data_IF_448419840589
#
_entry.id   IF_448419840589
#
_cell.length_a   1.000
_cell.length_b   1.000
_cell.length_c   1.000
_cell.angle_alpha   90.00
_cell.angle_beta   90.00
_cell.angle_gamma   90.00
#
_symmetry.space_group_name_H-M   'P 1'
#
loop_
_entity.id
_entity.type
_entity.pdbx_description
1 polymer ?
#
# COMPACT_ATOMS: atom_id res chain seq x y z
N UNK A 1 -19.24 3.39 9.41
CA UNK A 1 -18.29 2.80 10.23
C UNK A 1 -16.87 2.40 9.93
N UNK A 2 -16.34 3.24 9.85
CA UNK A 2 -14.68 3.12 9.47
C UNK A 2 -13.75 2.16 10.55
N UNK A 3 -14.07 0.61 10.45
CA UNK A 3 -13.45 0.09 11.19
C UNK A 3 -12.20 0.29 10.88
N UNK A 4 -12.03 0.68 12.54
CA UNK A 4 -9.93 0.43 12.74
C UNK A 4 -9.43 -0.84 12.37
N UNK A 5 -8.53 -1.18 11.16
CA UNK A 5 -8.08 -2.15 10.66
C UNK A 5 -6.58 -2.05 11.23
N UNK A 6 -6.81 -3.12 12.74
CA UNK A 6 -5.96 -3.50 13.43
C UNK A 6 -4.64 -4.25 12.73
N UNK A 7 -3.11 -4.11 12.99
CA UNK A 7 -2.60 -4.40 12.00
C UNK A 7 -2.38 -5.97 12.58
N UNK A 8 -3.15 -6.77 11.44
CA UNK A 8 -2.55 -8.38 11.54
C UNK A 8 -1.91 -8.96 11.08
N UNK A 9 -1.40 -10.01 12.01
CA UNK A 9 0.34 -10.71 11.67
C UNK A 9 -0.22 -12.32 10.39
N UNK A 10 0.49 -11.84 9.22
CA UNK A 10 0.86 -13.36 8.52
C UNK A 10 2.04 -13.98 8.56
N UNK A 11 1.81 -15.29 8.27
CA UNK A 11 2.89 -15.71 8.16
C UNK A 11 3.20 -16.05 6.17
N UNK A 12 5.26 -15.61 5.84
CA UNK A 12 5.07 -16.22 4.54
C UNK A 12 5.79 -17.87 4.36
N UNK A 13 4.86 -18.49 3.91
CA UNK A 13 5.65 -19.82 4.06
C UNK A 13 6.98 -20.32 3.17
N UNK A 14 7.22 -20.89 3.21
CA UNK A 14 8.58 -21.43 2.49
C UNK A 14 9.16 -21.77 1.14
N UNK A 15 7.46 -21.22 0.47
CA UNK A 15 7.38 -20.92 -1.36
C UNK A 15 7.44 -18.94 -1.49
N UNK A 16 7.49 -18.54 -0.43
CA UNK A 16 7.12 -17.26 -0.14
C UNK A 16 6.17 -16.51 -0.62
N UNK A 17 5.28 -17.66 -0.65
CA UNK A 17 3.31 -16.99 -0.64
C UNK A 17 2.80 -16.81 0.84
N UNK A 18 2.30 -16.12 0.93
CA UNK A 18 1.58 -15.17 1.90
C UNK A 18 0.36 -15.71 2.19
N UNK A 19 -0.31 -16.48 2.66
CA UNK A 19 -1.70 -16.62 3.16
C UNK A 19 -2.80 -15.45 3.87
N UNK A 20 -3.26 -14.94 2.70
CA UNK A 20 -4.15 -13.89 2.82
C UNK A 20 -5.59 -14.34 4.11
N UNK A 21 -5.96 -13.25 5.12
CA UNK A 21 -6.71 -14.04 5.96
C UNK A 21 -8.15 -13.82 5.22
N UNK A 22 -9.24 -14.69 5.47
CA UNK A 22 -10.22 -14.57 4.65
C UNK A 22 -11.28 -13.47 4.65
N UNK A 23 -10.83 -12.38 5.95
CA UNK A 23 -11.66 -11.20 5.75
C UNK A 23 -10.71 -10.26 5.08
N UNK A 24 -9.50 -10.02 5.40
CA UNK A 24 -8.69 -9.03 4.30
C UNK A 24 -9.38 -9.36 3.06
N UNK A 25 -8.69 -10.37 2.34
CA UNK A 25 -9.47 -10.82 1.28
C UNK A 25 -10.92 -10.57 0.73
N UNK A 26 -11.90 -10.53 1.41
CA UNK A 26 -13.29 -9.97 1.54
C UNK A 26 -13.13 -8.88 1.29
N UNK A 27 -13.07 -7.65 2.35
CA UNK A 27 -12.71 -6.55 2.50
C UNK A 27 -12.07 -6.01 1.27
N UNK A 28 -10.93 -6.37 0.82
CA UNK A 28 -10.00 -5.97 -0.54
C UNK A 28 -10.62 -6.70 -1.88
N UNK A 29 -12.36 -7.30 -1.92
CA UNK A 29 -12.49 -7.90 -2.71
C UNK A 29 -12.20 -9.31 -3.81
N UNK A 30 -10.74 -9.61 -3.22
CA UNK A 30 -10.07 -10.48 -3.25
C UNK A 30 -10.18 -11.96 -3.39
N UNK A 31 -10.17 -12.62 -4.98
CA UNK A 31 -10.71 -14.20 -4.80
C UNK A 31 -9.73 -14.95 -5.52
N UNK A 32 -9.54 -16.50 -5.42
CA UNK A 32 -8.52 -17.34 -5.95
C UNK A 32 -8.80 -16.99 -7.33
N UNK A 33 -7.16 -16.63 -7.91
CA UNK A 33 -7.26 -16.24 -9.23
C UNK A 33 -7.04 -14.84 -9.89
N UNK A 34 -7.42 -14.14 -8.92
CA UNK A 34 -7.58 -12.99 -9.17
C UNK A 34 -5.53 -12.40 -9.05
N UNK A 35 -5.59 -11.72 -10.26
CA UNK A 35 -4.43 -11.61 -10.71
C UNK A 35 -3.96 -9.91 -9.92
N UNK A 36 -2.99 -9.52 -9.01
CA UNK A 36 -2.06 -8.75 -8.36
C UNK A 36 -1.28 -7.76 -8.33
N UNK A 37 -1.20 -6.17 -8.70
CA UNK A 37 -0.34 -5.68 -8.68
C UNK A 37 0.23 -5.68 -7.15
N UNK A 38 2.06 -5.29 -7.72
CA UNK A 38 2.63 -5.82 -6.81
C UNK A 38 3.53 -4.67 -6.19
N UNK A 39 3.46 -3.61 -5.24
CA UNK A 39 4.25 -2.91 -4.99
C UNK A 39 5.04 -2.35 -4.18
N UNK A 40 6.79 -2.42 -3.95
CA UNK A 40 7.14 -2.47 -3.26
C UNK A 40 7.60 -1.18 -2.97
N UNK A 41 7.51 -0.61 -1.63
CA UNK A 41 7.76 0.86 -1.18
C UNK A 41 8.75 0.44 0.22
N UNK A 42 10.50 0.78 -0.30
CA UNK A 42 11.59 0.51 0.51
C UNK A 42 11.41 0.96 1.70
N UNK A 43 11.92 0.26 3.48
CA UNK A 43 12.52 -0.93 3.10
C UNK A 43 11.70 -2.07 2.84
N UNK A 44 10.37 -1.96 3.41
CA UNK A 44 10.17 -3.11 3.97
C UNK A 44 8.79 -4.06 3.51
N UNK A 45 7.95 -2.54 3.06
CA UNK A 45 6.31 -2.61 2.69
C UNK A 45 6.41 -2.55 1.07
N UNK A 46 4.97 -3.89 1.08
CA UNK A 46 4.46 -4.38 -0.26
C UNK A 46 3.07 -4.02 0.23
N UNK A 47 2.95 -3.36 -1.02
CA UNK A 47 1.25 -2.78 -1.62
C UNK A 47 0.74 -3.83 -2.48
N UNK A 48 -0.27 -4.13 -2.25
CA UNK A 48 -1.07 -5.10 -2.84
C UNK A 48 -2.67 -4.93 -3.38
N UNK A 49 -2.46 -4.69 -4.71
CA UNK A 49 -3.91 -4.09 -5.73
C UNK A 49 -4.25 -5.02 -6.69
N UNK A 50 -5.44 -5.53 -6.43
CA UNK A 50 -6.13 -5.98 -7.82
C UNK A 50 -6.06 -5.25 -9.09
N UNK A 51 -5.71 -6.13 -9.97
CA UNK A 51 -4.67 -5.94 -11.17
C UNK A 51 -5.37 -5.30 -12.19
N UNK A 52 -7.11 -5.63 -12.28
CA UNK A 52 -8.48 -5.68 -13.03
C UNK A 52 -9.07 -4.65 -12.71
N UNK A 53 -8.86 -3.84 -11.83
CA UNK A 53 -9.22 -2.30 -11.32
C UNK A 53 -8.21 -1.18 -11.49
N UNK A 54 -6.96 -1.76 -12.00
CA UNK A 54 -6.14 -0.89 -12.36
C UNK A 54 -6.38 -0.54 -14.11
N UNK A 55 -6.08 -1.54 -14.69
CA UNK A 55 -6.60 -1.99 -16.13
C UNK A 55 -7.55 -1.41 -16.98
N UNK A 56 -8.39 -1.84 -15.63
CA UNK A 56 -9.91 -0.85 -16.32
C UNK A 56 -10.37 0.06 -16.09
N UNK A 57 -9.15 1.08 -15.45
CA UNK A 57 -9.15 2.67 -15.62
C UNK A 57 -7.89 3.36 -15.45
N UNK A 58 -7.25 2.79 -16.73
CA UNK A 58 -5.90 3.50 -17.07
C UNK A 58 -5.65 4.56 -16.81
N UNK A 59 -6.80 5.36 -17.32
CA UNK A 59 -6.85 6.90 -17.60
C UNK A 59 -7.28 7.91 -16.02
N UNK A 60 -8.11 6.61 -15.30
CA UNK A 60 -7.92 7.56 -13.73
C UNK A 60 -6.76 7.41 -12.89
N UNK A 61 -6.08 6.23 -13.25
CA UNK A 61 -5.10 5.83 -12.54
C UNK A 61 -3.89 6.80 -13.15
N UNK A 62 -3.46 6.77 -14.22
CA UNK A 62 -2.49 7.80 -14.29
C UNK A 62 -2.88 9.56 -14.26
N UNK A 63 -4.14 9.64 -14.04
CA UNK A 63 -4.78 11.08 -13.66
C UNK A 63 -4.66 11.38 -12.25
N UNK A 64 -4.84 9.96 -11.56
CA UNK A 64 -4.75 10.08 -9.91
C UNK A 64 -3.11 10.21 -9.53
N UNK A 65 -2.16 9.42 -10.41
CA UNK A 65 -0.25 9.40 -10.25
C UNK A 65 -0.24 10.92 -10.41
N UNK A 66 -0.80 11.46 -11.53
CA UNK A 66 0.05 12.82 -12.17
C UNK A 66 -0.68 13.41 -11.14
N UNK A 67 -1.79 13.85 -10.24
CA UNK A 67 -2.16 14.66 -9.10
C UNK A 67 -1.39 14.27 -8.64
N UNK A 68 -1.16 13.22 -7.63
CA UNK A 68 -0.21 12.73 -6.37
C UNK A 68 0.67 13.58 -6.54
N UNK A 69 1.39 13.28 -7.39
CA UNK A 69 2.85 13.67 -8.10
C UNK A 69 2.71 15.63 -8.32
N UNK A 70 2.16 16.19 -8.71
CA UNK A 70 1.41 18.04 -8.59
C UNK A 70 1.73 18.06 -7.00
N UNK A 71 1.08 17.15 -6.05
CA UNK A 71 0.75 17.43 -4.76
C UNK A 71 2.02 17.39 -4.36
N UNK A 72 2.86 16.55 -4.35
CA UNK A 72 3.92 15.84 -3.53
C UNK A 72 5.28 17.24 -3.98
N UNK A 73 5.09 17.72 -5.44
CA UNK A 73 6.06 18.79 -6.06
C UNK A 73 5.85 19.55 -4.85
N UNK A 74 4.29 20.59 -5.25
CA UNK A 74 3.96 21.75 -4.59
C UNK A 74 3.78 21.58 -2.67
N UNK A 75 4.44 20.28 -2.16
CA UNK A 75 4.90 20.29 -0.88
C UNK A 75 6.03 20.52 -0.60
N UNK A 76 7.01 20.97 -1.72
CA UNK A 76 8.37 21.09 -1.53
C UNK A 76 9.69 19.58 -1.73
N UNK A 77 8.52 18.59 -1.90
CA UNK A 77 8.87 17.14 -2.45
C UNK A 77 9.09 16.86 -3.80
N UNK A 78 10.57 17.59 -3.97
CA UNK A 78 10.41 17.24 -5.70
C UNK A 78 10.88 16.30 -6.15
N UNK A 79 11.89 15.44 -5.38
CA UNK A 79 12.81 13.98 -5.74
C UNK A 79 12.20 13.20 -5.04
N UNK A 80 12.87 12.03 -5.79
CA UNK A 80 12.23 10.43 -5.35
C UNK A 80 13.16 10.45 -3.47
N UNK A 81 14.11 10.61 -3.61
CA UNK A 81 14.48 10.57 -2.06
C UNK A 81 13.97 12.18 -1.15
N UNK A 82 13.15 12.76 -1.14
CA UNK A 82 12.35 13.45 -0.69
C UNK A 82 11.29 13.03 -0.28
N UNK A 83 10.85 12.13 -1.21
CA UNK A 83 9.56 11.27 -0.85
C UNK A 83 9.99 10.20 -0.42
N UNK A 84 10.71 9.74 -0.16
CA UNK A 84 11.20 8.55 0.24
C UNK A 84 11.69 8.79 1.98
N UNK A 85 11.84 9.85 1.73
CA UNK A 85 11.99 10.51 3.54
C UNK A 85 11.16 10.63 4.17
N UNK A 86 10.00 11.29 3.58
CA UNK A 86 8.65 11.61 4.30
C UNK A 86 7.65 10.39 4.52
N UNK A 87 7.77 9.04 3.31
CA UNK A 87 7.57 7.66 3.85
C UNK A 87 8.16 7.29 4.75
N UNK A 88 9.36 7.48 5.52
CA UNK A 88 10.26 6.83 6.38
C UNK A 88 9.41 7.62 7.62
N UNK A 89 9.63 9.10 7.34
CA UNK A 89 8.93 9.80 8.85
C UNK A 89 7.48 9.18 9.29
N UNK A 90 6.87 9.12 8.31
CA UNK A 90 5.02 9.02 8.82
C UNK A 90 5.36 7.46 9.48
N UNK A 91 6.07 6.29 8.61
CA UNK A 91 5.99 5.21 9.16
C UNK A 91 6.71 5.22 10.72
N UNK A 92 7.66 6.11 11.02
CA UNK A 92 7.83 5.64 11.90
C UNK A 92 7.26 6.34 13.26
N UNK A 93 6.54 7.70 13.08
CA UNK A 93 5.51 8.13 13.43
C UNK A 93 4.19 6.58 14.06
N UNK A 94 3.47 6.31 12.74
CA UNK A 94 2.96 5.11 13.39
C UNK A 94 3.53 3.88 13.59
N UNK A 95 4.61 3.75 13.89
CA UNK A 95 4.92 2.68 14.63
C UNK A 95 5.45 3.24 16.14
N UNK A 96 5.13 4.19 16.32
CA UNK A 96 5.92 4.53 17.33
C UNK A 96 4.41 4.56 18.44
N UNK A 97 2.84 5.21 17.85
CA UNK A 97 1.84 5.42 17.62
C UNK A 97 1.41 4.16 18.00
N UNK A 98 1.76 2.61 17.23
CA UNK A 98 1.44 1.32 17.41
C UNK A 98 2.18 0.59 18.63
N UNK A 99 3.97 1.09 18.67
CA UNK A 99 4.25 0.69 20.31
C UNK A 99 3.87 1.46 21.58
N UNK A 100 3.22 2.34 21.63
CA UNK A 100 2.71 3.13 22.51
C UNK A 100 1.23 2.83 23.13
N UNK A 101 0.16 2.03 22.09
CA UNK A 101 -0.48 1.34 22.82
C UNK A 101 -0.56 -0.05 23.11
#
# INVERSE_FOLDING_TARGET
>A
MITSLEPERVSINDNGAIDLPAHLRQSAGLFPGDELLVVWLPPDTLILRKQSEIVADDKVFAAAMSEFDAALTRAGYGTDDEVLNLIQEIKLEQYNDWAAN
#
